data_IF_818484284290
#
_entry.id   IF_818484284290
#
_cell.length_a   1.000
_cell.length_b   1.000
_cell.length_c   1.000
_cell.angle_alpha   90.00
_cell.angle_beta   90.00
_cell.angle_gamma   90.00
#
_symmetry.space_group_name_H-M   'P 1'
#
loop_
_entity.id
_entity.type
_entity.pdbx_description
1 polymer ?
#
# COMPACT_ATOMS: atom_id res chain seq x y z
N UNK A 1 -1.87 -26.05 -5.07
CA UNK A 1 -1.72 -25.57 -3.49
C UNK A 1 -1.17 -26.68 -2.39
N UNK A 2 -0.43 -26.49 -1.30
CA UNK A 2 0.27 -27.54 -0.64
C UNK A 2 0.33 -27.45 0.64
N UNK A 3 -0.19 -28.45 1.26
CA UNK A 3 0.12 -27.69 3.17
C UNK A 3 1.45 -28.68 3.52
N UNK A 4 2.15 -29.13 3.00
CA UNK A 4 3.50 -29.74 3.47
C UNK A 4 4.40 -28.65 3.85
N UNK A 5 5.39 -28.97 3.99
CA UNK A 5 6.55 -28.13 4.13
C UNK A 5 7.99 -28.48 2.95
N UNK A 6 7.20 -29.11 1.76
CA UNK A 6 7.70 -29.43 0.54
C UNK A 6 6.67 -30.10 -0.69
N UNK A 7 7.31 -29.62 -2.07
CA UNK A 7 6.58 -30.14 -3.16
C UNK A 7 6.76 -31.31 -3.01
N UNK A 8 6.02 -32.10 -3.98
CA UNK A 8 5.76 -33.24 -4.17
C UNK A 8 6.66 -33.45 -5.48
N UNK A 9 7.52 -35.05 -5.63
CA UNK A 9 8.46 -35.13 -6.41
C UNK A 9 8.09 -35.07 -8.05
N UNK A 10 8.68 -34.28 -8.75
CA UNK A 10 8.36 -34.01 -10.01
C UNK A 10 7.57 -32.38 -9.73
N UNK A 11 7.26 -32.32 -8.88
CA UNK A 11 7.25 -30.77 -8.46
C UNK A 11 7.87 -29.91 -8.01
N UNK A 12 7.62 -28.23 -8.08
CA UNK A 12 8.68 -27.69 -7.58
C UNK A 12 8.26 -26.25 -6.72
N UNK A 13 9.05 -25.33 -6.03
CA UNK A 13 8.57 -24.21 -5.40
C UNK A 13 7.78 -23.07 -6.79
N UNK A 14 7.00 -21.86 -6.03
CA UNK A 14 6.84 -20.88 -7.21
C UNK A 14 7.54 -19.56 -6.37
N UNK A 15 8.64 -19.73 -6.35
CA UNK A 15 9.77 -18.65 -5.53
C UNK A 15 10.56 -17.90 -6.77
N UNK A 16 9.73 -18.35 -7.67
CA UNK A 16 10.90 -16.76 -9.10
C UNK A 16 11.35 -18.08 -9.72
N UNK A 17 12.39 -18.91 -8.94
CA UNK A 17 13.46 -19.55 -9.97
C UNK A 17 13.68 -19.32 -11.27
N UNK A 18 14.67 -19.96 -11.44
CA UNK A 18 15.43 -19.69 -13.05
C UNK A 18 15.35 -21.28 -13.45
N UNK A 19 15.28 -21.59 -14.71
CA UNK A 19 14.73 -22.86 -15.12
C UNK A 19 15.51 -22.93 -16.52
N UNK A 20 16.56 -23.81 -16.73
CA UNK A 20 16.75 -24.30 -18.19
C UNK A 20 15.88 -25.18 -19.02
N UNK A 21 15.52 -24.23 -20.38
CA UNK A 21 14.48 -24.28 -20.95
C UNK A 21 14.82 -26.27 -21.68
N UNK A 22 16.32 -26.29 -21.45
CA UNK A 22 16.42 -27.78 -22.04
C UNK A 22 16.07 -28.74 -21.24
N UNK A 23 15.85 -28.74 -20.40
CA UNK A 23 14.94 -29.70 -19.65
C UNK A 23 13.39 -29.73 -19.02
N UNK A 24 13.21 -28.36 -19.20
CA UNK A 24 11.31 -28.23 -19.09
C UNK A 24 11.12 -27.11 -20.87
N UNK A 25 11.07 -27.78 -22.02
CA UNK A 25 10.70 -27.26 -22.83
C UNK A 25 8.98 -26.96 -22.87
N UNK A 26 8.52 -27.96 -22.19
CA UNK A 26 7.32 -27.94 -22.27
C UNK A 26 6.55 -27.02 -21.29
N UNK A 27 7.19 -27.23 -20.67
CA UNK A 27 6.48 -25.93 -19.52
C UNK A 27 7.14 -24.31 -19.88
N UNK A 28 8.07 -24.13 -20.51
CA UNK A 28 8.11 -22.72 -21.44
C UNK A 28 7.64 -22.31 -22.49
N UNK A 29 7.14 -23.56 -23.27
CA UNK A 29 6.30 -23.63 -24.30
C UNK A 29 4.72 -23.23 -23.97
N UNK A 30 4.55 -23.42 -22.24
CA UNK A 30 3.53 -22.70 -21.79
C UNK A 30 3.76 -21.18 -20.99
N UNK A 31 5.11 -21.12 -20.11
CA UNK A 31 5.33 -20.62 -19.56
C UNK A 31 5.46 -18.69 -20.39
N UNK A 32 6.39 -18.85 -21.09
CA UNK A 32 7.26 -18.28 -21.91
C UNK A 32 8.05 -17.54 -20.75
N UNK A 33 8.74 -16.13 -21.54
CA UNK A 33 9.46 -15.55 -20.44
C UNK A 33 8.45 -14.53 -19.47
N UNK A 34 7.18 -15.01 -19.32
CA UNK A 34 6.45 -13.96 -18.49
C UNK A 34 6.77 -13.40 -17.31
N UNK A 35 7.68 -14.32 -16.52
CA UNK A 35 8.39 -14.50 -15.19
C UNK A 35 9.47 -14.41 -15.33
N UNK A 36 10.27 -14.05 -15.98
CA UNK A 36 12.02 -14.30 -16.01
C UNK A 36 12.70 -14.63 -17.25
N UNK A 37 14.04 -14.82 -17.33
CA UNK A 37 14.78 -15.58 -18.00
C UNK A 37 15.26 -14.80 -19.52
N UNK A 38 16.14 -15.50 -19.88
CA UNK A 38 16.68 -14.83 -21.19
C UNK A 38 15.65 -15.14 -22.46
N UNK A 39 14.95 -16.31 -22.45
CA UNK A 39 13.88 -17.00 -23.34
C UNK A 39 14.90 -17.89 -24.42
N UNK A 40 16.00 -17.97 -24.69
CA UNK A 40 17.30 -18.72 -25.23
C UNK A 40 17.60 -20.05 -24.68
N UNK A 41 17.85 -19.89 -23.20
CA UNK A 41 18.71 -20.86 -22.26
C UNK A 41 17.78 -21.20 -21.06
N UNK A 42 17.05 -19.92 -20.52
CA UNK A 42 16.52 -20.35 -19.06
C UNK A 42 14.91 -19.45 -19.36
N UNK A 43 14.16 -19.72 -18.61
CA UNK A 43 13.04 -19.16 -18.41
C UNK A 43 12.42 -19.27 -16.44
N UNK A 44 11.71 -17.74 -16.55
CA UNK A 44 10.98 -17.62 -14.79
C UNK A 44 10.24 -18.72 -14.38
N UNK A 45 10.28 -19.10 -13.43
CA UNK A 45 8.64 -19.15 -12.20
C UNK A 45 8.16 -18.22 -11.90
N UNK A 46 6.57 -18.08 -11.58
CA UNK A 46 6.60 -17.00 -10.64
C UNK A 46 6.97 -17.12 -9.87
N UNK A 47 6.85 -16.21 -8.90
CA UNK A 47 7.53 -15.78 -7.50
C UNK A 47 5.88 -15.47 -6.35
N UNK A 48 5.54 -16.72 -5.54
CA UNK A 48 4.15 -16.00 -5.04
C UNK A 48 4.46 -15.68 -3.46
N UNK A 49 6.06 -15.58 -3.11
CA UNK A 49 6.05 -15.37 -2.03
C UNK A 49 5.22 -13.56 -1.62
N UNK A 50 4.78 -13.80 -0.19
CA UNK A 50 4.33 -12.22 0.03
C UNK A 50 2.89 -12.29 -0.98
N UNK A 51 2.70 -12.79 -1.62
CA UNK A 51 1.57 -12.26 -2.73
C UNK A 51 0.52 -13.37 -2.90
N UNK A 52 -0.85 -12.81 -2.92
CA UNK A 52 -2.06 -13.36 -3.38
C UNK A 52 -2.50 -13.74 -4.64
N UNK A 53 -2.49 -14.72 -5.38
CA UNK A 53 -2.80 -14.94 -6.36
C UNK A 53 -4.51 -14.18 -7.20
N UNK A 54 -4.07 -13.48 -8.01
CA UNK A 54 -5.42 -12.80 -9.09
C UNK A 54 -5.54 -13.32 -10.32
N UNK A 55 -7.13 -13.42 -10.49
CA UNK A 55 -7.11 -13.77 -11.81
C UNK A 55 -6.90 -12.81 -12.91
N UNK A 56 -6.21 -13.02 -14.09
CA UNK A 56 -6.04 -12.38 -15.49
C UNK A 56 -7.29 -11.96 -15.69
N UNK A 57 -7.47 -10.73 -16.21
CA UNK A 57 -8.34 -10.25 -17.39
C UNK A 57 -9.38 -8.78 -16.55
N UNK A 58 -10.37 -8.65 -17.05
CA UNK A 58 -10.91 -7.53 -16.86
C UNK A 58 -12.85 -7.71 -16.21
N UNK A 59 -13.23 -7.71 -15.13
CA UNK A 59 -14.07 -7.53 -14.29
C UNK A 59 -15.18 -6.73 -15.39
N UNK A 60 -16.30 -6.41 -14.81
CA UNK A 60 -17.25 -4.96 -15.35
C UNK A 60 -16.90 -4.11 -14.26
N UNK A 61 -16.41 -3.16 -14.82
CA UNK A 61 -16.25 -1.86 -13.20
C UNK A 61 -14.42 -2.07 -13.32
N UNK A 62 -14.13 -2.85 -13.02
CA UNK A 62 -12.52 -3.16 -12.92
C UNK A 62 -11.65 -3.23 -13.91
N UNK A 63 -10.15 -2.77 -12.86
CA UNK A 63 -9.57 -2.64 -14.11
C UNK A 63 -8.84 -4.18 -14.26
N UNK A 64 -8.49 -4.06 -15.87
CA UNK A 64 -7.42 -4.98 -16.06
C UNK A 64 -6.26 -5.43 -15.77
N UNK A 65 -6.16 -6.83 -15.49
CA UNK A 65 -4.78 -7.21 -14.89
C UNK A 65 -4.39 -8.51 -16.12
N UNK A 66 -3.06 -8.30 -16.36
CA UNK A 66 -2.24 -8.99 -17.08
C UNK A 66 -1.73 -10.14 -16.57
N UNK A 67 -1.62 -11.00 -17.41
CA UNK A 67 -0.59 -12.40 -16.35
C UNK A 67 0.96 -11.46 -16.24
N UNK A 68 1.03 -12.02 -15.07
CA UNK A 68 2.30 -11.89 -14.68
C UNK A 68 2.53 -10.64 -13.71
N UNK A 69 1.51 -10.06 -14.52
CA UNK A 69 1.56 -8.29 -13.65
C UNK A 69 1.45 -8.56 -11.88
N UNK A 70 2.22 -7.51 -11.66
CA UNK A 70 2.40 -7.01 -9.96
C UNK A 70 1.65 -5.80 -9.68
N UNK A 71 1.91 -6.14 -7.95
CA UNK A 71 1.28 -5.22 -7.47
C UNK A 71 1.29 -4.95 -6.00
N UNK A 72 0.44 -4.05 -5.59
CA UNK A 72 0.13 -3.53 -3.94
C UNK A 72 1.54 -3.65 -3.14
N UNK A 73 1.19 -3.87 -2.04
CA UNK A 73 2.35 -3.15 -0.80
C UNK A 73 2.04 -3.82 0.30
N UNK A 74 2.87 -4.66 1.07
CA UNK A 74 2.76 -5.04 2.34
C UNK A 74 2.49 -4.14 3.23
N UNK A 75 3.32 -3.09 3.02
CA UNK A 75 3.08 -1.98 3.95
C UNK A 75 2.75 -0.73 3.70
N UNK A 76 1.96 0.23 4.28
CA UNK A 76 2.12 1.45 3.43
C UNK A 76 2.01 2.62 4.24
N UNK A 77 2.73 3.70 4.03
CA UNK A 77 2.87 5.04 4.70
C UNK A 77 1.65 6.09 4.17
N UNK A 78 0.25 6.71 4.93
CA UNK A 78 -0.30 7.20 4.07
C UNK A 78 0.39 8.63 4.34
N UNK A 79 -0.19 8.82 2.77
CA UNK A 79 0.28 10.44 1.93
C UNK A 79 -0.62 11.25 2.45
N UNK A 80 -0.26 12.71 2.56
CA UNK A 80 -1.70 13.54 3.00
C UNK A 80 -2.65 13.62 2.12
N UNK A 81 -2.70 13.58 0.53
CA UNK A 81 -3.65 13.12 -0.30
C UNK A 81 -4.55 12.14 -0.16
N UNK A 82 -3.94 11.26 0.34
CA UNK A 82 -5.05 9.77 0.67
C UNK A 82 -5.48 9.85 2.13
N UNK A 83 -5.60 11.42 3.00
CA UNK A 83 -6.37 11.82 4.23
C UNK A 83 -7.60 12.07 3.68
N UNK A 84 -8.84 11.61 4.55
CA UNK A 84 -10.15 12.13 4.07
C UNK A 84 -10.33 13.68 4.03
N UNK A 85 -10.27 14.81 3.43
CA UNK A 85 -10.56 16.21 3.85
C UNK A 85 -11.21 16.76 4.77
N UNK A 86 -10.52 17.11 5.89
CA UNK A 86 -10.81 17.33 7.09
C UNK A 86 -10.61 18.95 7.56
N UNK A 87 -11.46 19.47 8.69
CA UNK A 87 -11.16 21.27 9.08
C UNK A 87 -11.23 20.46 10.74
N UNK A 88 -9.66 21.44 11.26
CA UNK A 88 -9.66 21.89 12.76
C UNK A 88 -10.57 23.02 13.18
N UNK A 89 -11.52 23.16 14.14
CA UNK A 89 -11.91 24.53 14.25
C UNK A 89 -10.86 25.32 15.63
N UNK A 90 -10.64 26.28 15.78
CA UNK A 90 -10.08 26.81 16.87
C UNK A 90 -11.28 28.01 17.73
N UNK A 91 -11.53 27.14 18.22
CA UNK A 91 -12.36 27.43 19.16
C UNK A 91 -12.34 28.87 19.91
N UNK A 92 -13.19 30.25 20.47
CA UNK A 92 -12.38 31.36 21.11
C UNK A 92 -13.92 31.46 21.62
N UNK A 93 -13.71 32.20 23.31
CA UNK A 93 -14.88 32.88 23.99
C UNK A 93 -14.82 34.06 23.94
N UNK A 94 -16.10 34.21 23.39
CA UNK A 94 -16.69 36.17 23.79
C UNK A 94 -16.70 36.54 24.96
N UNK A 95 -16.10 35.67 26.03
CA UNK A 95 -16.05 36.16 27.23
C UNK A 95 -15.17 37.18 27.45
N UNK A 96 -15.00 37.50 28.96
CA UNK A 96 -14.06 38.47 28.77
C UNK A 96 -12.58 37.64 29.79
N UNK A 97 -11.47 37.67 29.20
CA UNK A 97 -10.33 37.00 29.35
C UNK A 97 -10.45 37.14 31.19
N UNK A 98 -10.23 36.58 31.74
CA UNK A 98 -9.79 36.14 33.41
C UNK A 98 -8.97 35.13 34.11
N UNK A 99 -7.93 34.70 32.77
CA UNK A 99 -7.20 34.34 33.17
C UNK A 99 -5.70 34.30 32.57
N UNK A 100 -5.16 34.21 33.27
CA UNK A 100 -3.45 34.89 32.60
C UNK A 100 -2.71 33.37 32.32
N UNK A 101 -2.77 32.35 31.89
CA UNK A 101 -2.65 31.20 31.73
C UNK A 101 -3.25 30.90 30.52
N UNK A 102 -2.59 30.16 29.14
CA UNK A 102 -3.42 29.43 28.66
C UNK A 102 -4.19 27.64 29.34
N UNK A 103 -3.13 27.06 29.80
CA UNK A 103 -3.62 26.01 30.01
C UNK A 103 -4.53 25.55 30.46
N UNK A 104 -5.25 24.73 30.00
CA UNK A 104 -6.96 24.64 29.72
C UNK A 104 -7.71 25.62 29.76
N UNK A 105 -7.02 26.61 28.47
CA UNK A 105 -8.15 28.30 28.76
C UNK A 105 -8.25 28.23 27.23
N UNK A 106 -9.02 29.03 26.66
CA UNK A 106 -9.15 29.55 25.53
C UNK A 106 -9.26 30.76 25.41
N UNK A 107 -8.33 31.12 23.79
CA UNK A 107 -8.89 32.89 23.48
C UNK A 107 -10.09 33.30 23.70
N UNK A 108 -9.93 34.23 24.34
CA UNK A 108 -10.81 35.31 25.01
C UNK A 108 -11.29 36.68 24.71
N UNK A 109 -11.92 37.65 24.47
CA UNK A 109 -11.80 38.72 24.53
C UNK A 109 -11.25 39.67 25.69
N UNK A 110 -10.42 40.27 25.30
CA UNK A 110 -9.77 41.23 26.19
C UNK A 110 -10.68 42.47 26.84
N UNK A 111 -10.46 42.74 27.87
CA UNK A 111 -11.36 43.82 28.55
C UNK A 111 -10.27 45.44 28.09
N UNK A 112 -11.14 46.59 27.56
CA UNK A 112 -10.56 47.55 28.14
C UNK A 112 -10.31 47.89 26.24
N UNK A 113 -11.55 47.56 25.51
CA UNK A 113 -11.39 48.04 24.30
C UNK A 113 -10.44 47.44 22.90
N UNK A 114 -9.16 46.53 23.92
CA UNK A 114 -8.21 46.15 22.98
C UNK A 114 -8.85 44.54 21.54
N UNK A 115 -9.06 45.01 21.11
CA UNK A 115 -9.60 44.04 19.98
C UNK A 115 -8.09 42.65 19.58
N UNK A 116 -8.65 41.66 19.77
CA UNK A 116 -7.71 40.69 19.69
C UNK A 116 -7.76 39.92 17.91
N UNK A 117 -8.82 39.87 17.85
CA UNK A 117 -9.08 39.83 16.18
C UNK A 117 -9.13 40.51 15.08
N UNK A 118 -8.60 40.94 13.93
CA UNK A 118 -9.10 41.68 12.89
C UNK A 118 -9.89 40.96 11.88
N UNK A 119 -10.40 41.92 11.04
CA UNK A 119 -11.16 40.98 10.05
C UNK A 119 -10.33 40.83 8.82
N UNK A 120 -11.02 39.46 8.62
CA UNK A 120 -10.17 38.96 7.15
C UNK A 120 -10.32 38.96 6.31
N UNK A 121 -9.42 40.26 5.44
CA UNK A 121 -9.48 41.22 4.30
C UNK A 121 -8.98 40.27 3.19
N UNK A 122 -8.67 39.22 3.21
CA UNK A 122 -7.10 38.55 2.13
C UNK A 122 -6.30 39.32 2.10
N UNK A 123 -5.54 40.55 2.54
CA UNK A 123 -4.16 41.08 3.24
C UNK A 123 -3.15 39.95 3.82
N UNK A 124 -1.92 40.11 3.74
CA UNK A 124 -0.92 39.36 4.22
C UNK A 124 -1.02 38.83 5.21
N UNK A 125 -1.13 37.30 5.47
CA UNK A 125 -0.92 36.65 6.95
C UNK A 125 0.52 36.41 7.33
N UNK A 126 0.67 36.94 8.53
CA UNK A 126 1.78 36.59 9.04
C UNK A 126 1.68 35.15 10.04
N UNK A 127 2.02 33.93 9.54
CA UNK A 127 2.05 32.84 10.44
C UNK A 127 2.38 32.94 11.90
N UNK A 128 1.79 32.59 12.57
CA UNK A 128 2.23 32.20 14.35
C UNK A 128 3.25 31.38 13.65
N UNK A 129 3.76 31.74 15.10
CA UNK A 129 5.36 30.60 15.91
C UNK A 129 4.20 28.83 15.55
N UNK A 130 5.28 28.46 14.42
CA UNK A 130 5.23 27.10 14.33
C UNK A 130 5.22 26.51 15.05
N UNK A 131 5.30 26.51 16.75
CA UNK A 131 5.24 25.47 17.38
C UNK A 131 3.54 25.84 18.43
N UNK A 132 2.81 27.17 18.17
CA UNK A 132 1.50 27.21 18.25
C UNK A 132 0.48 26.02 17.76
N UNK A 133 0.59 25.74 17.49
CA UNK A 133 0.02 24.12 16.54
C UNK A 133 0.95 23.02 16.76
N UNK A 134 0.92 21.94 17.47
CA UNK A 134 2.21 20.84 17.42
C UNK A 134 1.55 20.02 16.29
N UNK A 135 2.67 19.39 15.59
CA UNK A 135 2.63 18.10 14.92
C UNK A 135 1.51 17.18 15.72
N UNK A 136 0.54 16.23 14.82
CA UNK A 136 0.36 15.12 15.28
C UNK A 136 0.79 13.91 14.13
N UNK A 137 0.95 12.57 14.87
CA UNK A 137 1.36 11.29 14.12
C UNK A 137 2.87 11.69 13.76
N UNK A 138 3.11 10.22 13.49
CA UNK A 138 4.72 9.77 13.05
C UNK A 138 5.14 9.69 12.11
N UNK A 139 3.84 9.27 10.61
CA UNK A 139 4.40 9.25 9.37
C UNK A 139 4.99 7.94 9.42
N UNK A 140 4.31 6.82 10.54
CA UNK A 140 5.07 5.54 9.95
C UNK A 140 4.34 4.23 9.24
N UNK A 141 4.84 3.75 8.49
CA UNK A 141 4.41 2.76 7.94
C UNK A 141 3.11 1.76 8.85
N UNK A 142 1.92 1.52 8.47
CA UNK A 142 1.13 0.24 9.28
C UNK A 142 1.24 -0.81 7.77
N UNK A 143 0.68 -1.94 8.87
CA UNK A 143 0.72 -3.32 7.84
C UNK A 143 -0.35 -3.17 7.15
N UNK A 144 -0.04 -3.54 5.71
CA UNK A 144 -1.55 -3.37 5.00
C UNK A 144 -1.69 -5.03 4.57
N UNK A 145 -1.47 -5.90 5.35
CA UNK A 145 -1.88 -7.03 4.54
C UNK A 145 -2.91 -7.64 5.27
N UNK A 146 -3.59 -7.91 4.43
CA UNK A 146 -4.88 -8.73 4.99
C UNK A 146 -4.46 -10.31 5.74
N UNK A 147 -5.36 -10.50 6.86
CA UNK A 147 -5.28 -12.21 7.19
C UNK A 147 -4.86 -13.06 6.50
N UNK A 148 -4.32 -13.81 6.91
CA UNK A 148 -3.61 -14.41 5.93
C UNK A 148 -2.88 -16.24 6.31
N UNK A 149 -3.08 -16.89 5.61
CA UNK A 149 -2.38 -18.17 6.31
C UNK A 149 -1.18 -18.94 5.21
N UNK A 150 0.24 -19.02 5.15
CA UNK A 150 0.75 -19.46 4.75
C UNK A 150 1.23 -20.55 4.25
N UNK A 151 0.78 -21.24 2.77
CA UNK A 151 0.82 -22.47 2.30
C UNK A 151 1.60 -22.63 1.55
N UNK A 152 2.21 -23.43 0.47
CA UNK A 152 3.20 -23.78 -0.48
C UNK A 152 2.52 -23.39 -1.76
N UNK A 153 3.17 -22.75 -2.91
CA UNK A 153 2.56 -22.93 -4.06
C UNK A 153 3.53 -24.27 -4.67
N UNK A 154 3.52 -24.61 -5.72
CA UNK A 154 3.94 -26.17 -6.25
C UNK A 154 3.12 -26.16 -7.67
N UNK A 155 4.00 -26.12 -9.13
CA UNK A 155 4.11 -26.48 -10.03
C UNK A 155 4.86 -28.06 -10.43
N UNK A 156 4.20 -28.48 -11.32
CA UNK A 156 4.87 -29.52 -11.96
C UNK A 156 5.83 -29.24 -13.02
N UNK A 157 6.62 -29.65 -12.98
CA UNK A 157 8.05 -29.53 -13.64
C UNK A 157 7.71 -31.05 -14.90
N UNK A 158 7.00 -31.72 -14.85
CA UNK A 158 6.42 -32.99 -15.90
C UNK A 158 5.42 -33.37 -15.73
N UNK A 159 4.33 -33.47 -17.32
CA UNK A 159 3.08 -33.61 -17.04
C UNK A 159 2.30 -33.95 -18.21
N UNK A 160 1.11 -34.06 -18.78
CA UNK A 160 0.36 -34.21 -19.62
C UNK A 160 -0.03 -32.93 -20.46
N UNK A 161 0.81 -32.18 -21.53
CA UNK A 161 0.73 -30.70 -21.76
C UNK A 161 -1.22 -30.85 -21.94
N UNK A 162 -0.95 -29.56 -21.75
CA UNK A 162 -2.71 -29.26 -21.57
C UNK A 162 -2.90 -28.86 -23.36
N UNK A 163 -4.08 -29.48 -24.00
CA UNK A 163 -4.59 -29.36 -25.19
C UNK A 163 -5.45 -27.64 -24.80
N UNK A 164 -5.21 -26.93 -25.90
CA UNK A 164 -5.88 -25.41 -25.97
C UNK A 164 -7.01 -26.22 -26.96
N UNK A 165 -8.26 -25.94 -26.27
CA UNK A 165 -9.94 -26.36 -26.96
C UNK A 165 -9.94 -24.86 -27.65
#
# INVERSE_FOLDING_TARGET
>A
MFGGNFCPRGWTNLDGQILPISQHQALFSLLGTTYGGDGRQTFGLPDLRGRVPLHIGQGAGLTKRNQGQKGGAERHTLQVAELPRHRHTLNASKELANQGTPTNNVLATQARKKRMYAPFNGKTRTPMNGNAISSAGNGKAHNNMQPFLAIRFCIALQGIYPSRN
#
